data_IF_355962293664
#
_entry.id   IF_355962293664
#
_cell.length_a   1.000
_cell.length_b   1.000
_cell.length_c   1.000
_cell.angle_alpha   90.00
_cell.angle_beta   90.00
_cell.angle_gamma   90.00
#
_symmetry.space_group_name_H-M   'P 1'
#
loop_
_entity.id
_entity.type
_entity.pdbx_description
1 polymer ?
#
# COMPACT_ATOMS: atom_id res chain seq x y z
N UNK A 1 -6.45 14.55 21.42
CA UNK A 1 -5.97 13.62 22.19
C UNK A 1 -5.63 12.41 21.97
N UNK A 2 -6.22 11.63 21.71
CA UNK A 2 -6.28 10.17 20.83
C UNK A 2 -4.93 9.96 19.76
N UNK A 3 -4.63 10.85 19.09
CA UNK A 3 -3.22 11.15 18.19
C UNK A 3 -2.03 11.15 19.10
N UNK A 4 -2.46 11.98 20.41
CA UNK A 4 -1.11 12.06 21.22
C UNK A 4 -0.79 11.03 22.01
N UNK A 5 -1.35 10.39 22.15
CA UNK A 5 -1.68 8.80 22.98
C UNK A 5 -0.42 7.80 21.78
N UNK A 6 -1.18 8.15 20.69
CA UNK A 6 -0.70 7.07 19.43
C UNK A 6 0.68 7.69 19.21
N UNK A 7 0.98 8.76 19.01
CA UNK A 7 2.31 9.12 19.24
C UNK A 7 3.49 9.28 19.96
N UNK A 8 3.13 8.91 21.13
CA UNK A 8 3.93 8.54 22.32
C UNK A 8 4.10 7.30 22.71
N UNK A 9 2.97 6.29 22.40
CA UNK A 9 3.70 5.04 21.96
C UNK A 9 4.37 4.70 20.56
N UNK A 10 4.41 5.45 19.83
CA UNK A 10 4.83 5.23 18.48
C UNK A 10 6.54 6.04 18.27
N UNK A 11 6.79 6.99 19.22
CA UNK A 11 7.84 8.19 19.11
C UNK A 11 8.48 8.48 20.86
N UNK A 12 8.19 7.95 21.46
CA UNK A 12 8.08 8.37 23.03
C UNK A 12 7.66 9.73 23.35
N UNK A 13 7.70 10.78 22.42
CA UNK A 13 7.40 11.94 22.78
C UNK A 13 6.71 12.57 21.58
N UNK A 14 5.72 13.36 21.78
CA UNK A 14 5.44 14.35 20.28
C UNK A 14 6.31 15.69 20.16
N UNK A 15 7.42 15.17 20.54
CA UNK A 15 9.21 15.84 20.37
C UNK A 15 9.51 15.80 19.09
N UNK A 16 9.67 14.12 19.59
CA UNK A 16 10.65 13.45 18.67
C UNK A 16 9.63 13.06 16.85
N UNK A 17 8.75 13.00 17.08
CA UNK A 17 7.79 13.24 16.18
C UNK A 17 7.80 14.50 15.44
N UNK A 18 7.89 15.69 16.05
CA UNK A 18 8.13 16.76 15.23
C UNK A 18 9.51 17.00 14.81
N UNK A 19 10.96 15.94 15.30
CA UNK A 19 11.88 16.28 14.54
C UNK A 19 11.59 15.29 13.56
N UNK A 20 11.12 13.98 13.80
CA UNK A 20 10.90 13.44 12.41
C UNK A 20 10.39 13.79 11.62
N UNK A 21 9.25 15.05 11.28
CA UNK A 21 8.50 15.63 10.70
C UNK A 21 9.23 16.87 10.12
N UNK A 22 10.41 17.31 10.69
CA UNK A 22 11.00 18.90 10.35
C UNK A 22 11.03 19.15 9.20
N UNK A 23 12.00 17.88 8.48
CA UNK A 23 11.95 18.41 6.96
C UNK A 23 11.63 16.91 6.58
N UNK A 24 11.00 16.82 4.85
CA UNK A 24 10.39 15.58 4.52
C UNK A 24 10.92 15.95 2.60
N UNK A 25 11.58 14.84 2.50
CA UNK A 25 11.12 14.73 1.04
C UNK A 25 9.84 15.04 0.18
N UNK A 26 9.79 15.30 -0.67
CA UNK A 26 8.61 14.85 -1.87
C UNK A 26 8.69 13.80 -2.77
N UNK A 27 8.01 12.59 -2.55
CA UNK A 27 8.29 11.14 -3.35
C UNK A 27 7.22 11.32 -4.38
N UNK A 28 7.42 10.84 -5.53
CA UNK A 28 6.56 10.71 -6.70
C UNK A 28 5.89 9.34 -6.72
N UNK A 29 5.20 8.66 -6.10
CA UNK A 29 4.92 7.38 -6.32
C UNK A 29 4.60 6.86 -7.67
N UNK A 30 5.37 6.08 -8.53
CA UNK A 30 4.90 5.80 -9.39
C UNK A 30 3.51 4.52 -9.43
N UNK A 31 2.69 4.97 -10.31
CA UNK A 31 1.49 3.80 -10.84
C UNK A 31 0.08 4.28 -9.49
N UNK A 32 -0.27 5.68 -9.80
CA UNK A 32 -1.38 6.22 -9.64
C UNK A 32 -1.75 6.71 -10.09
N UNK A 33 -3.68 6.89 -10.75
CA UNK A 33 -4.38 7.79 -11.20
C UNK A 33 -4.12 8.73 -10.32
N UNK A 34 -4.27 8.99 -8.84
CA UNK A 34 -4.16 10.36 -7.86
C UNK A 34 -2.58 10.94 -8.07
N UNK A 35 -2.81 12.29 -8.48
CA UNK A 35 -2.04 13.26 -8.36
C UNK A 35 -1.45 14.17 -7.03
N UNK A 36 -1.96 12.77 -5.82
CA UNK A 36 -1.93 13.36 -4.21
C UNK A 36 -0.26 13.34 -4.16
N UNK A 37 0.06 14.22 -3.73
CA UNK A 37 1.31 14.78 -3.07
C UNK A 37 1.69 13.83 -1.85
N UNK A 38 3.14 13.37 -2.03
CA UNK A 38 3.46 12.47 -1.05
C UNK A 38 4.56 13.17 -0.50
N UNK A 39 5.31 12.68 0.87
CA UNK A 39 6.39 13.17 1.21
C UNK A 39 7.08 12.19 2.22
N UNK A 40 8.30 12.07 2.49
CA UNK A 40 8.65 11.17 3.64
C UNK A 40 9.34 11.73 4.40
N UNK A 41 9.78 11.59 5.60
CA UNK A 41 10.65 11.88 6.78
C UNK A 41 11.67 12.16 6.21
N UNK A 42 12.70 13.12 6.33
CA UNK A 42 13.73 13.08 5.76
C UNK A 42 15.07 12.24 6.40
N UNK A 43 15.10 12.82 8.07
CA UNK A 43 16.11 12.21 8.86
C UNK A 43 15.60 10.77 9.29
N UNK A 44 14.43 10.35 9.18
CA UNK A 44 14.58 9.32 10.09
C UNK A 44 13.77 7.86 8.70
N UNK A 45 13.03 9.00 8.20
CA UNK A 45 12.32 8.22 6.85
C UNK A 45 10.96 6.96 7.82
N UNK A 46 10.87 7.40 8.71
CA UNK A 46 9.77 6.62 10.21
C UNK A 46 7.93 7.02 9.76
N UNK A 47 8.40 8.33 8.57
CA UNK A 47 6.81 8.15 8.57
C UNK A 47 6.36 8.82 6.99
N UNK A 48 5.03 8.73 6.32
CA UNK A 48 4.88 9.56 5.18
C UNK A 48 4.03 10.83 5.46
N UNK A 49 3.85 11.09 4.50
CA UNK A 49 2.82 12.15 4.44
C UNK A 49 1.76 12.31 3.32
N UNK A 50 0.32 11.96 3.42
CA UNK A 50 -0.11 12.45 2.17
C UNK A 50 -1.05 13.27 2.14
N UNK A 51 -1.02 14.14 1.25
CA UNK A 51 -1.88 15.43 0.64
C UNK A 51 -3.05 14.67 0.57
N UNK A 52 -4.25 14.56 1.29
CA UNK A 52 -5.41 14.14 1.42
C UNK A 52 -6.48 14.87 0.99
N UNK A 53 -7.84 14.58 0.18
CA UNK A 53 -8.77 15.89 -0.13
C UNK A 53 -9.36 16.40 1.22
N UNK A 54 -10.70 16.70 1.07
CA UNK A 54 -11.47 17.54 2.02
C UNK A 54 -12.63 15.96 2.59
N UNK A 55 -12.44 15.55 1.85
CA UNK A 55 -13.68 14.67 1.75
C UNK A 55 -13.03 13.41 3.07
N UNK A 56 -11.75 12.93 2.33
CA UNK A 56 -10.41 11.82 3.34
C UNK A 56 -10.24 12.32 4.37
N UNK A 57 -10.07 13.77 4.55
CA UNK A 57 -9.88 14.45 5.60
C UNK A 57 -10.79 14.55 6.53
N UNK A 58 -12.22 14.89 6.15
CA UNK A 58 -13.44 15.08 6.93
C UNK A 58 -13.69 13.61 7.10
N UNK A 59 -13.70 12.62 6.84
CA UNK A 59 -13.90 11.29 7.29
C UNK A 59 -13.34 10.97 8.25
N UNK A 60 -12.01 10.81 8.69
CA UNK A 60 -11.31 10.97 9.49
C UNK A 60 -11.38 11.81 10.78
N UNK A 61 -12.21 12.93 10.74
CA UNK A 61 -12.72 13.79 12.19
C UNK A 61 -14.27 13.53 12.57
N UNK A 62 -14.79 12.95 11.69
CA UNK A 62 -16.12 12.43 12.17
C UNK A 62 -15.86 11.33 13.31
N UNK A 63 -17.02 12.13 14.32
CA UNK A 63 -16.66 11.49 15.63
C UNK A 63 -17.12 9.73 15.77
N UNK A 64 -18.16 9.18 14.43
CA UNK A 64 -17.98 7.79 14.31
C UNK A 64 -16.99 7.21 13.79
N UNK A 65 -16.02 7.68 13.09
CA UNK A 65 -15.18 6.70 12.03
C UNK A 65 -13.91 6.82 13.13
N UNK A 66 -13.78 8.45 13.56
CA UNK A 66 -12.52 8.30 14.84
C UNK A 66 -12.52 7.55 15.73
N UNK A 67 -13.91 7.40 15.98
CA UNK A 67 -13.67 6.63 17.26
C UNK A 67 -13.59 4.85 17.47
N UNK A 68 -14.63 4.89 16.19
CA UNK A 68 -13.92 2.84 15.47
C UNK A 68 -12.75 2.71 15.02
N UNK A 69 -12.19 3.68 14.34
CA UNK A 69 -10.80 3.60 14.44
C UNK A 69 -9.50 3.87 15.63
N UNK A 70 -9.88 4.72 16.33
CA UNK A 70 -8.82 4.34 17.62
C UNK A 70 -9.30 3.49 18.79
N UNK A 71 -10.96 2.93 18.63
CA UNK A 71 -11.02 1.81 19.40
C UNK A 71 -10.38 0.65 18.85
N UNK A 72 -9.99 0.11 17.67
CA UNK A 72 -9.54 -0.77 16.51
C UNK A 72 -8.06 -0.57 16.93
N UNK A 73 -7.48 0.25 16.71
CA UNK A 73 -6.08 0.65 17.53
C UNK A 73 -5.70 0.56 18.81
N UNK A 74 -6.81 0.85 19.85
CA UNK A 74 -6.41 0.23 21.09
C UNK A 74 -6.40 -1.12 21.08
N UNK A 75 -6.93 -2.01 20.73
CA UNK A 75 -6.64 -3.75 20.62
C UNK A 75 -5.60 -3.82 20.13
N UNK A 76 -5.37 -3.22 19.17
CA UNK A 76 -3.95 -3.59 18.14
C UNK A 76 -2.33 -3.07 19.48
N UNK A 77 -2.47 -2.05 19.84
CA UNK A 77 -1.69 -1.59 20.94
C UNK A 77 -1.48 -2.55 21.93
N UNK A 78 -2.89 -2.59 22.83
CA UNK A 78 -2.70 -2.92 24.18
C UNK A 78 -3.35 -4.53 24.63
N UNK A 79 -4.04 -4.69 23.73
CA UNK A 79 -4.68 -6.38 23.67
C UNK A 79 -3.86 -7.13 22.66
N UNK A 80 -2.67 -6.67 21.59
CA UNK A 80 -1.90 -7.21 21.22
C UNK A 80 -2.81 -7.49 19.68
N UNK A 81 -3.71 -7.49 19.45
CA UNK A 81 -4.59 -7.99 18.65
C UNK A 81 -4.10 -7.67 17.29
N UNK A 82 -3.69 -8.75 16.29
CA UNK A 82 -2.92 -8.89 14.98
C UNK A 82 -3.58 -7.89 14.18
N UNK A 83 -2.62 -7.19 13.09
CA UNK A 83 -3.27 -6.25 12.40
C UNK A 83 -1.70 -5.66 11.84
N UNK A 84 -2.11 -5.60 10.13
CA UNK A 84 -1.16 -5.20 9.13
C UNK A 84 -1.79 -3.26 8.86
N UNK A 85 -2.74 -2.92 9.13
CA UNK A 85 -3.16 -1.86 8.54
C UNK A 85 -2.29 -0.63 9.36
N UNK A 86 -1.99 0.17 7.69
CA UNK A 86 -0.85 1.17 8.24
C UNK A 86 -1.62 2.52 9.07
N UNK A 87 -1.25 2.49 10.02
CA UNK A 87 -1.87 3.46 10.78
C UNK A 87 -1.76 4.99 10.89
N UNK A 88 -2.78 5.66 10.95
CA UNK A 88 -2.69 7.16 10.72
C UNK A 88 -2.70 8.00 12.23
N UNK A 89 -1.05 8.56 11.70
CA UNK A 89 -0.23 8.80 13.65
C UNK A 89 -1.04 10.65 13.76
N UNK A 90 -1.51 11.16 12.72
CA UNK A 90 -1.69 12.77 12.93
C UNK A 90 -2.37 13.45 11.32
N UNK A 91 -3.67 14.40 11.72
CA UNK A 91 -3.54 14.94 10.75
C UNK A 91 -3.82 16.46 10.68
N UNK A 92 -3.12 16.72 9.84
CA UNK A 92 -3.11 18.37 9.56
C UNK A 92 -3.66 18.86 8.59
N UNK A 93 -3.35 20.27 8.48
CA UNK A 93 -4.57 21.26 8.07
C UNK A 93 -3.48 22.49 8.03
N UNK A 94 -2.74 22.62 6.66
CA UNK A 94 -1.88 23.85 6.58
C UNK A 94 -2.36 25.05 5.81
N UNK A 95 -2.60 26.02 6.26
CA UNK A 95 -2.82 27.27 5.43
C UNK A 95 -1.48 28.61 5.15
N UNK A 96 -1.36 28.76 4.13
CA UNK A 96 -0.21 29.84 3.96
C UNK A 96 -1.09 31.13 3.58
N UNK A 97 -0.62 32.42 4.68
CA UNK A 97 -1.11 33.45 5.19
C UNK A 97 -0.58 34.02 4.08
N UNK A 98 -0.65 34.53 2.77
CA UNK A 98 0.15 35.43 1.71
C UNK A 98 0.75 36.87 2.38
N UNK A 99 2.15 37.23 2.03
CA UNK A 99 2.75 38.15 2.49
C UNK A 99 1.74 39.59 1.99
N UNK A 100 1.03 39.82 0.68
CA UNK A 100 0.69 40.61 0.27
C UNK A 100 -0.38 40.43 -0.35
N UNK A 101 -1.81 41.53 -0.38
CA UNK A 101 -2.75 41.64 -0.94
C UNK A 101 -3.30 40.81 -2.04
N UNK A 102 -2.96 39.14 -2.19
CA UNK A 102 -3.47 38.31 -3.07
C UNK A 102 -4.17 37.32 -2.14
N UNK A 103 -5.21 36.69 -2.66
CA UNK A 103 -6.12 36.04 -1.96
C UNK A 103 -6.04 34.68 -0.99
N UNK A 104 -6.19 34.38 0.11
CA UNK A 104 -5.68 33.57 0.50
C UNK A 104 -5.91 32.09 -0.33
N UNK A 105 -4.37 31.14 0.07
CA UNK A 105 -4.74 29.74 -0.64
C UNK A 105 -5.69 29.37 0.60
N UNK A 106 -6.96 28.39 -0.16
CA UNK A 106 -7.39 27.31 0.51
C UNK A 106 -6.64 26.56 1.66
N UNK A 107 -7.21 26.04 2.59
CA UNK A 107 -6.16 25.28 3.32
C UNK A 107 -6.06 23.51 2.67
N UNK A 108 -4.18 23.26 3.03
CA UNK A 108 -4.18 21.72 2.54
C UNK A 108 -4.22 21.22 3.01
N UNK A 109 -4.42 20.02 3.39
CA UNK A 109 -5.02 18.58 3.87
C UNK A 109 -3.98 17.92 4.26
N UNK A 110 -3.19 16.99 5.15
CA UNK A 110 -2.53 16.45 5.09
C UNK A 110 -2.72 15.47 6.16
N UNK A 111 -2.46 13.84 5.65
CA UNK A 111 -2.23 12.65 6.77
C UNK A 111 -0.82 12.79 7.17
N UNK A 112 -0.30 11.94 8.57
CA UNK A 112 1.01 11.52 8.55
C UNK A 112 0.53 10.17 8.90
N UNK A 113 0.79 8.85 8.53
CA UNK A 113 0.91 7.50 8.57
C UNK A 113 2.62 7.04 8.84
N UNK A 114 2.31 6.12 9.33
CA UNK A 114 4.18 4.79 9.60
C UNK A 114 4.17 4.67 7.67
N UNK A 115 5.54 5.16 7.68
CA UNK A 115 6.40 4.40 6.21
C UNK A 115 6.02 2.85 6.36
N UNK A 116 5.35 2.21 5.60
CA UNK A 116 5.81 0.87 5.78
C UNK A 116 6.97 0.06 4.91
N UNK A 117 7.79 1.02 4.55
CA UNK A 117 9.23 1.13 3.76
C UNK A 117 10.11 1.25 4.64
N UNK A 118 9.94 1.56 5.75
CA UNK A 118 11.21 1.87 7.30
C UNK A 118 11.87 0.69 7.54
N UNK A 119 11.29 -0.85 7.54
CA UNK A 119 11.62 -1.81 8.06
C UNK A 119 12.79 -2.46 6.55
N UNK A 120 12.66 -1.85 5.79
CA UNK A 120 13.76 -2.08 4.13
C UNK A 120 14.72 -1.01 4.61
N UNK A 121 14.85 -0.07 5.46
CA UNK A 121 16.04 1.28 4.29
C UNK A 121 17.53 0.55 4.66
N UNK A 122 17.75 -0.75 5.26
CA UNK A 122 18.98 -0.48 6.12
C UNK A 122 19.33 -2.07 4.84
N UNK A 123 18.03 -2.61 4.70
CA UNK A 123 18.70 -3.83 3.28
C UNK A 123 18.86 -3.27 2.23
N UNK A 124 20.57 -3.86 1.92
CA UNK A 124 21.51 -3.53 0.94
C UNK A 124 20.72 -4.29 -0.71
N UNK A 125 19.83 -5.26 -0.31
CA UNK A 125 19.34 -6.18 -1.50
C UNK A 125 18.18 -5.46 -2.37
N UNK A 126 18.01 -4.82 -3.44
CA UNK A 126 16.66 -4.12 -4.43
C UNK A 126 15.38 -5.04 -3.79
N UNK A 127 14.50 -4.18 -3.32
CA UNK A 127 13.34 -4.50 -3.38
C UNK A 127 12.47 -4.16 -4.52
N UNK A 128 11.48 -5.01 -5.24
CA UNK A 128 10.15 -4.70 -6.16
C UNK A 128 9.30 -4.84 -4.78
N UNK A 129 8.15 -3.45 -5.49
CA UNK A 129 6.89 -2.91 -4.54
C UNK A 129 5.86 -3.66 -5.48
N UNK A 130 4.59 -3.99 -5.02
CA UNK A 130 3.19 -4.48 -5.48
C UNK A 130 2.24 -3.74 -4.26
N UNK A 131 0.82 -3.00 -5.57
CA UNK A 131 0.15 -3.00 -5.04
C UNK A 131 -1.13 -3.95 -4.84
N UNK A 132 -1.30 -4.94 -4.58
CA UNK A 132 -2.21 -5.94 -4.43
C UNK A 132 -3.75 -5.38 -4.14
N UNK A 133 -4.60 -5.14 -4.90
CA UNK A 133 -6.27 -5.55 -4.36
C UNK A 133 -6.87 -6.74 -4.41
N UNK A 134 -6.50 -7.99 -5.28
CA UNK A 134 -7.25 -8.84 -5.66
C UNK A 134 -7.76 -8.76 -7.03
N UNK A 135 -6.93 -7.86 -8.00
CA UNK A 135 -7.68 -8.05 -9.30
C UNK A 135 -6.90 -8.22 -10.57
N UNK A 136 -7.64 -9.53 -11.20
CA UNK A 136 -5.85 -10.41 -11.37
C UNK A 136 -5.67 -10.10 -13.10
N UNK A 137 -6.35 -8.84 -13.52
CA UNK A 137 -6.77 -8.73 -15.30
C UNK A 137 -5.52 -7.09 -15.51
N UNK A 138 -5.00 -6.91 -14.21
CA UNK A 138 -4.24 -5.65 -14.53
C UNK A 138 -2.69 -5.63 -14.13
N UNK A 139 -1.76 -4.96 -15.03
CA UNK A 139 -0.06 -5.15 -14.83
C UNK A 139 0.24 -3.51 -15.59
N UNK A 140 1.50 -3.89 -15.11
CA UNK A 140 2.25 -2.29 -15.56
C UNK A 140 3.24 -3.53 -16.47
N UNK A 141 2.84 -2.73 -17.93
CA UNK A 141 3.63 -3.11 -19.06
C UNK A 141 5.04 -2.97 -18.69
N UNK A 142 5.96 -3.47 -19.85
CA UNK A 142 7.40 -3.44 -19.80
C UNK A 142 8.48 -3.08 -18.98
N UNK A 143 8.05 -3.56 -17.47
CA UNK A 143 9.03 -3.47 -16.46
C UNK A 143 9.77 -4.48 -15.69
N UNK A 144 9.20 -6.27 -16.07
CA UNK A 144 9.48 -7.05 -15.38
C UNK A 144 10.44 -7.99 -16.38
N UNK A 145 11.59 -8.79 -16.44
CA UNK A 145 12.72 -9.05 -17.30
C UNK A 145 11.99 -10.73 -17.44
N UNK A 146 11.52 -10.98 -18.61
CA UNK A 146 11.47 -12.66 -18.60
C UNK A 146 9.76 -12.55 -19.82
N UNK A 147 8.96 -11.75 -19.57
CA UNK A 147 8.12 -11.66 -20.55
C UNK A 147 7.85 -11.96 -22.09
N UNK A 148 8.41 -12.53 -22.52
CA UNK A 148 8.56 -13.65 -23.89
C UNK A 148 7.36 -14.03 -23.67
N UNK A 149 6.35 -13.48 -24.27
CA UNK A 149 5.32 -13.83 -24.51
C UNK A 149 4.96 -13.27 -26.20
N UNK A 150 4.35 -14.21 -26.88
CA UNK A 150 4.18 -14.29 -28.16
C UNK A 150 3.28 -13.20 -28.74
N UNK A 151 4.06 -12.06 -29.55
CA UNK A 151 2.68 -11.30 -30.29
C UNK A 151 1.93 -12.03 -30.92
N UNK A 152 0.28 -12.05 -31.03
CA UNK A 152 -0.47 -12.17 -31.32
C UNK A 152 -1.15 -11.57 -31.54
N UNK A 153 -1.61 -10.64 -32.98
CA UNK A 153 -2.63 -9.65 -32.75
C UNK A 153 -3.87 -10.19 -32.93
N UNK A 154 -4.56 -9.75 -32.37
CA UNK A 154 -6.09 -9.05 -32.79
C UNK A 154 -6.21 -7.74 -32.84
N UNK A 155 -6.32 -7.05 -33.94
CA UNK A 155 -6.05 -5.18 -33.59
C UNK A 155 -8.11 -5.54 -34.23
N UNK A 156 -8.58 -4.71 -33.03
CA UNK A 156 -9.54 -3.79 -33.37
C UNK A 156 -9.37 -2.54 -32.45
N UNK A 157 -9.38 -1.26 -33.47
CA UNK A 157 -9.30 0.04 -33.56
C UNK A 157 -10.31 0.95 -32.48
N UNK A 158 -9.44 1.67 -31.72
CA UNK A 158 -9.70 2.73 -30.47
C UNK A 158 -8.94 3.30 -30.13
N UNK A 159 -8.32 4.67 -30.24
CA UNK A 159 -7.89 5.55 -30.25
C UNK A 159 -6.88 5.59 -28.94
N UNK A 160 -5.52 5.97 -29.27
CA UNK A 160 -4.75 5.93 -28.02
C UNK A 160 -4.71 7.69 -27.57
N UNK A 161 -4.60 7.77 -25.94
CA UNK A 161 -3.74 7.97 -25.22
C UNK A 161 -2.16 8.87 -25.61
N UNK A 162 -1.85 9.77 -25.12
CA UNK A 162 -0.62 9.22 -24.43
C UNK A 162 -0.41 10.23 -23.22
N UNK A 163 0.09 9.33 -22.15
CA UNK A 163 0.59 9.80 -20.68
C UNK A 163 1.26 8.55 -20.49
N UNK A 164 1.94 8.15 -20.88
CA UNK A 164 3.08 6.87 -20.77
C UNK A 164 4.58 7.50 -20.73
N UNK A 165 5.46 6.84 -19.42
CA UNK A 165 6.64 6.84 -19.29
C UNK A 165 7.61 6.83 -20.78
N UNK A 166 8.46 7.83 -21.03
CA UNK A 166 9.26 8.01 -21.83
C UNK A 166 10.52 7.43 -21.08
N UNK A 167 10.85 6.08 -21.22
CA UNK A 167 12.24 6.01 -20.80
C UNK A 167 13.05 5.28 -21.87
N UNK A 168 14.20 6.33 -22.43
CA UNK A 168 15.44 6.08 -22.95
C UNK A 168 16.12 4.91 -23.19
N UNK A 169 15.96 4.63 -24.58
CA UNK A 169 17.02 3.28 -24.28
C UNK A 169 18.29 2.90 -24.38
N UNK A 170 19.07 1.89 -23.88
CA UNK A 170 20.27 1.36 -23.64
C UNK A 170 20.29 0.20 -22.87
N UNK A 171 21.01 -1.00 -23.76
CA UNK A 171 21.65 -1.83 -23.56
C UNK A 171 20.63 -2.92 -22.33
N UNK A 172 21.55 -4.57 -22.61
CA UNK A 172 20.94 -5.71 -21.77
C UNK A 172 22.09 -5.33 -20.44
N UNK A 173 21.06 -4.67 -19.47
CA UNK A 173 21.36 -5.36 -17.91
C UNK A 173 21.04 -5.17 -16.91
N UNK A 174 20.44 -5.68 -16.43
CA UNK A 174 19.05 -6.14 -15.21
C UNK A 174 18.74 -4.45 -14.81
N UNK A 175 17.07 -4.77 -14.25
CA UNK A 175 15.85 -3.87 -14.33
C UNK A 175 16.61 -3.49 -12.56
N UNK A 176 16.57 -2.56 -12.28
CA UNK A 176 16.83 -1.60 -11.32
C UNK A 176 15.23 -1.43 -10.53
N UNK A 177 15.64 -2.23 -9.37
CA UNK A 177 14.14 -2.34 -8.72
C UNK A 177 14.26 -1.39 -7.85
N UNK A 178 13.25 -0.63 -8.07
CA UNK A 178 12.73 0.75 -7.08
C UNK A 178 11.92 2.22 -8.07
N UNK A 179 12.09 1.70 -9.01
CA UNK A 179 11.60 3.23 -9.60
C UNK A 179 9.89 2.87 -10.18
N UNK A 180 9.23 1.83 -10.32
CA UNK A 180 7.69 1.40 -10.45
C UNK A 180 7.25 0.82 -9.16
N UNK A 181 5.52 0.83 -8.68
CA UNK A 181 4.79 -0.10 -8.29
C UNK A 181 3.57 -0.59 -9.18
N UNK A 182 3.78 -2.17 -8.52
CA UNK A 182 3.60 -3.32 -9.38
C UNK A 182 2.12 -3.30 -8.91
N UNK A 183 1.53 -4.21 -9.76
CA UNK A 183 0.20 -4.78 -9.53
C UNK A 183 -0.26 -6.31 -9.55
N UNK A 184 -0.93 -6.95 -8.74
CA UNK A 184 -1.71 -8.32 -8.97
C UNK A 184 -1.02 -9.62 -9.77
N UNK A 185 -0.71 -8.82 -11.26
CA UNK A 185 -0.61 -9.72 -11.70
C UNK A 185 1.36 -9.71 -12.23
N UNK A 186 1.67 -8.45 -11.68
CA UNK A 186 3.09 -8.29 -11.72
C UNK A 186 3.77 -9.48 -10.57
N UNK A 187 2.86 -9.63 -9.41
CA UNK A 187 3.69 -10.34 -8.58
C UNK A 187 3.34 -11.64 -8.76
N UNK A 188 2.31 -12.09 -9.80
CA UNK A 188 2.27 -13.71 -10.20
C UNK A 188 3.30 -14.09 -11.37
N UNK A 189 3.53 -12.61 -12.06
CA UNK A 189 4.40 -12.61 -12.82
C UNK A 189 6.47 -13.19 -11.93
N UNK A 190 6.37 -12.15 -11.37
CA UNK A 190 7.70 -12.40 -10.35
C UNK A 190 7.80 -13.26 -9.90
N UNK A 191 6.54 -13.95 -9.65
CA UNK A 191 7.05 -15.58 -8.47
C UNK A 191 6.84 -16.64 -9.54
N UNK A 192 6.61 -16.61 -11.00
CA UNK A 192 6.27 -17.56 -11.57
C UNK A 192 4.83 -18.71 -11.60
N UNK A 193 3.98 -17.69 -10.97
CA UNK A 193 2.75 -18.54 -10.69
C UNK A 193 2.72 -18.77 -9.37
N UNK A 194 3.67 -18.91 -8.34
CA UNK A 194 3.99 -19.78 -6.76
C UNK A 194 3.64 -19.06 -6.05
N UNK A 195 3.18 -18.87 -5.16
CA UNK A 195 2.69 -18.34 -3.90
C UNK A 195 4.39 -18.13 -3.29
N UNK A 196 4.18 -17.12 -2.11
CA UNK A 196 5.55 -16.78 -1.47
C UNK A 196 5.24 -17.87 -0.01
N UNK A 197 6.56 -17.99 0.10
CA UNK A 197 6.61 -19.21 1.21
C UNK A 197 6.84 -18.78 2.77
N UNK A 198 6.01 -18.69 3.23
CA UNK A 198 6.30 -17.91 4.64
C UNK A 198 6.71 -18.82 5.86
N UNK A 199 7.20 -18.92 6.91
CA UNK A 199 7.31 -19.82 7.97
C UNK A 199 6.22 -20.03 8.41
N UNK A 200 5.71 -20.67 9.20
CA UNK A 200 4.62 -20.70 9.72
C UNK A 200 4.08 -19.90 11.17
N UNK A 201 4.79 -19.55 11.72
CA UNK A 201 4.95 -18.40 12.71
C UNK A 201 4.66 -17.14 12.15
N UNK A 202 4.85 -16.73 10.68
CA UNK A 202 4.56 -15.61 9.98
C UNK A 202 3.58 -15.35 9.06
N UNK A 203 3.19 -16.53 8.73
CA UNK A 203 1.76 -17.21 7.77
C UNK A 203 0.68 -16.75 8.83
N UNK A 204 0.72 -17.73 10.45
CA UNK A 204 -0.07 -17.38 11.49
C UNK A 204 -0.86 -16.05 11.58
N UNK A 205 0.74 -15.25 12.01
CA UNK A 205 0.25 -13.34 11.76
C UNK A 205 -0.17 -13.08 11.39
N UNK A 206 -0.04 -13.27 9.53
CA UNK A 206 -0.42 -12.65 8.53
C UNK A 206 -1.97 -13.18 8.76
N UNK A 207 -2.41 -14.14 8.52
CA UNK A 207 -3.41 -14.64 8.26
C UNK A 207 -4.67 -14.14 9.13
N UNK A 208 -3.98 -13.91 10.59
CA UNK A 208 -4.84 -13.03 11.88
C UNK A 208 -4.59 -12.21 11.52
N UNK A 209 -3.89 -11.21 11.20
CA UNK A 209 -4.09 -9.72 10.81
C UNK A 209 -4.61 -9.38 9.65
N UNK A 210 -4.51 -10.00 8.80
CA UNK A 210 -5.51 -9.64 7.36
C UNK A 210 -7.25 -9.85 7.70
N UNK A 211 -7.32 -10.95 8.65
CA UNK A 211 -8.58 -11.41 9.18
C UNK A 211 -9.37 -10.71 9.88
N UNK A 212 -8.36 -10.05 10.86
CA UNK A 212 -9.08 -8.75 11.84
C UNK A 212 -9.30 -7.79 11.23
N UNK A 213 -7.81 -7.08 10.51
CA UNK A 213 -8.10 -5.97 9.31
C UNK A 213 -9.23 -6.15 8.96
N UNK A 214 -10.16 -6.99 7.76
CA UNK A 214 -11.15 -7.10 6.88
C UNK A 214 -12.45 -7.81 7.68
N UNK A 215 -11.86 -7.79 8.78
CA UNK A 215 -13.49 -7.72 9.80
C UNK A 215 -13.46 -6.76 10.09
N UNK A 216 -12.95 -5.76 10.46
CA UNK A 216 -13.07 -4.54 10.55
C UNK A 216 -13.67 -3.02 9.14
N UNK A 217 -12.88 -3.26 8.38
CA UNK A 217 -13.03 -2.84 7.38
C UNK A 217 -14.14 -2.32 6.57
N UNK A 218 -14.69 -3.31 6.58
CA UNK A 218 -16.50 -3.45 5.40
C UNK A 218 -17.60 -2.86 7.09
N UNK A 219 -16.99 -3.20 8.28
CA UNK A 219 -17.99 -2.77 9.38
C UNK A 219 -17.87 -1.16 9.05
N UNK A 220 -16.59 -0.26 8.61
CA UNK A 220 -16.85 1.00 8.55
C UNK A 220 -17.25 1.62 7.41
N UNK A 221 -17.41 0.28 6.52
CA UNK A 221 -17.81 0.26 4.96
C UNK A 221 -16.59 1.28 4.39
N UNK A 222 -15.32 0.87 4.50
CA UNK A 222 -14.50 1.06 3.75
C UNK A 222 -13.92 0.00 2.61
N UNK A 223 -13.66 0.51 1.39
CA UNK A 223 -13.07 -0.27 0.14
C UNK A 223 -12.00 0.30 -0.13
N UNK A 224 -11.53 -0.14 -1.46
CA UNK A 224 -10.55 0.35 -2.23
C UNK A 224 -9.06 0.25 -1.38
N UNK A 225 -9.16 -0.25 -0.53
CA UNK A 225 -7.40 -0.59 -0.06
C UNK A 225 -6.55 -1.68 -0.75
N UNK A 226 -5.26 -1.69 -0.39
CA UNK A 226 -4.47 -2.36 -1.20
C UNK A 226 -3.51 -3.18 0.16
N UNK A 227 -2.96 -4.09 -0.41
CA UNK A 227 -1.93 -4.59 0.52
C UNK A 227 -0.76 -3.99 -0.10
N UNK A 228 -0.07 -3.43 0.24
CA UNK A 228 1.44 -2.36 -0.48
C UNK A 228 2.26 -4.17 0.03
N UNK A 229 2.91 -4.52 -0.91
CA UNK A 229 3.97 -5.54 -0.32
C UNK A 229 5.45 -5.11 -0.78
N UNK A 230 6.39 -4.89 -0.15
CA UNK A 230 7.70 -4.51 -0.81
C UNK A 230 8.56 -6.43 -0.56
N UNK A 231 9.32 -6.85 -1.48
CA UNK A 231 9.13 -7.75 -1.37
C UNK A 231 11.31 -8.12 -1.96
N UNK A 232 11.57 -8.49 -1.30
CA UNK A 232 13.35 -8.95 -2.26
C UNK A 232 13.32 -10.51 -2.15
N UNK A 233 13.78 -10.90 -2.82
CA UNK A 233 14.56 -12.92 -3.16
C UNK A 233 15.38 -12.97 -2.07
N UNK A 234 15.97 -14.29 -2.02
CA UNK A 234 17.24 -14.43 -0.91
C UNK A 234 18.27 -14.31 -1.79
N UNK A 235 19.24 -14.10 -1.03
CA UNK A 235 21.32 -13.86 -1.59
C UNK A 235 20.95 -14.88 -2.87
N UNK A 236 21.68 -14.45 -3.41
CA UNK A 236 22.45 -15.96 -4.58
C UNK A 236 23.61 -16.13 -4.32
N UNK A 237 23.36 -17.62 -3.56
CA UNK A 237 24.56 -18.21 -2.93
C UNK A 237 26.33 -18.24 -3.70
N UNK A 238 26.73 -17.05 -3.74
CA UNK A 238 27.78 -16.73 -4.58
C UNK A 238 28.95 -16.49 -3.04
N UNK A 239 29.46 -17.37 -2.94
CA UNK A 239 30.55 -17.31 -1.95
C UNK A 239 31.17 -16.22 -0.60
N UNK A 240 29.57 -15.63 -0.24
CA UNK A 240 29.98 -14.76 0.88
C UNK A 240 29.39 -15.49 2.43
N UNK A 241 29.45 -15.19 3.41
CA UNK A 241 29.28 -15.78 4.26
C UNK A 241 27.69 -15.39 5.00
N UNK A 242 27.03 -15.88 4.32
CA UNK A 242 25.62 -15.28 4.31
C UNK A 242 25.47 -16.09 6.17
N UNK A 243 24.72 -14.80 6.72
CA UNK A 243 24.46 -15.09 7.49
C UNK A 243 22.98 -15.76 8.12
N UNK A 244 22.82 -17.23 8.72
CA UNK A 244 21.36 -17.38 9.12
C UNK A 244 20.44 -16.95 8.75
N UNK A 245 19.93 -15.61 9.14
CA UNK A 245 18.68 -14.35 8.90
C UNK A 245 18.73 -13.89 7.28
N UNK A 246 20.12 -13.99 6.93
CA UNK A 246 20.33 -13.96 5.39
C UNK A 246 19.60 -14.85 4.24
N UNK A 247 19.75 -16.05 4.70
CA UNK A 247 19.38 -17.01 3.57
C UNK A 247 17.81 -17.06 3.04
N UNK A 248 17.36 -16.25 3.61
CA UNK A 248 15.86 -15.70 2.93
C UNK A 248 15.62 -14.81 2.89
N UNK A 249 14.53 -14.67 1.72
CA UNK A 249 14.01 -13.47 0.93
C UNK A 249 13.27 -12.76 2.25
N UNK A 250 13.21 -10.93 1.48
CA UNK A 250 12.54 -10.35 2.96
C UNK A 250 11.28 -9.54 2.61
N UNK A 251 10.27 -9.48 3.41
CA UNK A 251 8.88 -9.11 2.90
C UNK A 251 9.05 -8.21 4.18
N UNK A 252 8.16 -7.16 3.55
CA UNK A 252 7.69 -5.94 4.44
C UNK A 252 6.02 -5.56 3.49
N UNK A 253 5.16 -5.34 4.32
CA UNK A 253 3.73 -5.34 4.10
C UNK A 253 3.18 -4.64 5.06
N UNK A 254 1.95 -4.05 4.42
CA UNK A 254 0.48 -3.63 4.88
C UNK A 254 -0.41 -2.74 4.20
N UNK A 255 -1.48 -2.86 4.89
CA UNK A 255 -2.68 -2.35 4.26
C UNK A 255 -3.31 -0.69 4.41
N UNK A 256 -3.16 -0.03 2.61
CA UNK A 256 -2.66 1.03 2.56
C UNK A 256 -4.18 1.61 1.67
N UNK A 257 -4.41 2.66 1.76
CA UNK A 257 -5.12 4.03 1.48
C UNK A 257 -6.53 3.67 1.69
N UNK A 258 -7.08 2.98 2.74
CA UNK A 258 -8.69 2.67 3.53
C UNK A 258 -9.23 3.84 3.98
N UNK A 259 -8.93 5.03 3.67
CA UNK A 259 -9.46 6.65 3.68
C UNK A 259 -10.82 6.71 3.00
N UNK A 260 -11.54 5.72 1.96
CA UNK A 260 -12.70 5.93 1.32
C UNK A 260 -13.32 5.36 1.85
N UNK A 261 -14.81 5.67 2.49
CA UNK A 261 -15.60 5.02 2.94
C UNK A 261 -16.85 4.82 1.02
N UNK A 262 -17.12 3.53 1.20
CA UNK A 262 -18.28 3.38 0.19
C UNK A 262 -19.21 4.10 -0.72
N UNK A 263 -19.63 5.05 0.27
CA UNK A 263 -20.84 5.73 0.35
C UNK A 263 -19.92 6.86 -1.25
N UNK A 264 -18.89 7.11 -0.64
CA UNK A 264 -18.64 8.05 -2.09
C UNK A 264 -18.50 7.82 -3.22
N UNK A 265 -17.99 6.63 -3.16
CA UNK A 265 -18.22 5.68 -4.54
C UNK A 265 -19.50 5.81 -5.45
N UNK A 266 -20.66 5.15 -4.52
CA UNK A 266 -21.65 5.49 -4.87
C UNK A 266 -22.19 6.54 -5.03
N UNK A 267 -22.15 7.69 -4.61
CA UNK A 267 -22.19 9.50 -4.70
C UNK A 267 -21.66 9.49 -6.04
N UNK A 268 -20.13 8.92 -6.58
CA UNK A 268 -20.12 9.35 -7.40
C UNK A 268 -20.14 8.83 -8.63
N UNK A 269 -20.56 7.86 -8.72
CA UNK A 269 -21.07 6.37 -9.84
C UNK A 269 -22.82 6.82 -9.93
N UNK A 270 -23.53 8.00 -8.66
CA UNK A 270 -24.70 8.75 -9.57
C UNK A 270 -24.54 9.88 -10.12
N UNK A 271 -23.26 10.73 -9.90
CA UNK A 271 -23.17 12.21 -10.60
C UNK A 271 -22.93 11.72 -12.13
N UNK A 272 -21.80 10.32 -11.95
CA UNK A 272 -21.84 9.57 -13.82
C UNK A 272 -22.70 9.13 -14.20
N UNK A 273 -23.56 8.20 -13.42
CA UNK A 273 -24.85 7.75 -14.33
C UNK A 273 -26.12 9.06 -14.36
N UNK A 274 -25.73 9.83 -13.71
CA UNK A 274 -26.80 11.21 -14.59
C UNK A 274 -26.15 11.81 -15.63
N UNK A 275 -24.99 11.19 -16.26
CA UNK A 275 -24.51 11.93 -17.64
C UNK A 275 -24.14 10.86 -18.49
N UNK A 276 -24.27 9.71 -18.10
CA UNK A 276 -23.69 8.29 -19.32
C UNK A 276 -24.83 6.96 -18.80
N UNK A 277 -25.67 6.42 -19.28
CA UNK A 277 -26.07 5.10 -19.43
C UNK A 277 -25.07 3.89 -20.12
N UNK A 278 -24.60 3.40 -19.14
CA UNK A 278 -23.72 2.40 -19.46
C UNK A 278 -23.03 1.83 -18.54
N UNK A 279 -23.35 0.50 -18.22
CA UNK A 279 -22.69 -0.77 -17.51
C UNK A 279 -23.07 -0.90 -16.19
N UNK A 280 -22.81 -2.01 -15.95
CA UNK A 280 -22.86 -2.68 -14.22
C UNK A 280 -22.00 -1.94 -13.54
N UNK A 281 -22.67 -1.50 -12.38
CA UNK A 281 -21.63 -0.61 -11.12
C UNK A 281 -20.50 -1.38 -10.90
N UNK A 282 -19.24 -0.92 -10.84
CA UNK A 282 -18.28 -1.75 -10.97
C UNK A 282 -17.69 -1.54 -9.09
N UNK A 283 -18.77 -0.57 -8.76
CA UNK A 283 -18.43 -0.44 -7.10
C UNK A 283 -19.16 -1.57 -6.13
N UNK A 284 -18.10 -2.94 -5.66
CA UNK A 284 -18.59 -3.98 -5.14
C UNK A 284 -18.23 -3.29 -3.65
N UNK A 285 -19.57 -4.08 -2.88
CA UNK A 285 -19.98 -4.01 -1.59
C UNK A 285 -18.86 -4.13 -0.50
N UNK A 286 -18.68 -3.11 0.49
CA UNK A 286 -17.99 -3.69 1.49
C UNK A 286 -17.56 -4.79 1.66
N UNK A 287 -18.48 -5.88 2.39
CA UNK A 287 -18.27 -7.64 2.59
C UNK A 287 -17.69 -8.32 1.69
N UNK A 288 -17.96 -8.14 0.58
CA UNK A 288 -17.74 -8.69 -0.87
C UNK A 288 -16.28 -8.54 -1.60
N UNK A 289 -15.98 -6.68 -1.65
CA UNK A 289 -14.31 -6.09 -1.44
C UNK A 289 -13.45 -7.20 -0.37
N UNK A 290 -13.61 -7.22 0.95
CA UNK A 290 -13.25 -7.48 1.46
C UNK A 290 -12.97 -8.99 1.57
N UNK A 291 -13.58 -9.83 1.43
CA UNK A 291 -13.57 -11.43 0.68
C UNK A 291 -12.84 -11.27 -0.59
N UNK A 292 -13.07 -10.73 -1.62
CA UNK A 292 -12.14 -10.90 -2.53
C UNK A 292 -10.77 -10.81 -2.33
N UNK A 293 -10.64 -9.34 -1.72
CA UNK A 293 -9.17 -9.20 -1.33
C UNK A 293 -8.56 -10.25 -0.42
N UNK A 294 -9.22 -10.71 0.40
CA UNK A 294 -8.63 -11.89 1.57
C UNK A 294 -8.77 -13.14 0.62
N UNK A 295 -9.68 -13.71 -0.69
CA UNK A 295 -9.41 -14.85 -1.52
C UNK A 295 -8.12 -14.87 -2.14
N UNK A 296 -7.79 -13.35 -2.48
CA UNK A 296 -6.35 -13.20 -3.29
C UNK A 296 -5.25 -13.54 -2.89
N UNK A 297 -5.19 -12.79 -1.16
CA UNK A 297 -4.06 -12.84 -0.17
C UNK A 297 -3.88 -14.23 0.04
N UNK A 298 -5.28 -15.38 -0.29
CA UNK A 298 -4.48 -16.90 0.02
C UNK A 298 -4.13 -17.42 -1.04
N UNK A 299 -4.08 -16.81 -2.08
CA UNK A 299 -3.43 -17.52 -3.50
C UNK A 299 -1.94 -16.74 -3.46
N UNK A 300 -1.70 -15.67 -2.65
CA UNK A 300 -0.34 -15.17 -2.92
C UNK A 300 0.70 -15.13 -1.53
N UNK A 301 -0.13 -15.82 -0.19
CA UNK A 301 1.20 -16.47 0.54
C UNK A 301 0.69 -17.83 1.22
N UNK A 302 1.39 -18.30 1.20
CA UNK A 302 1.11 -20.04 1.87
C UNK A 302 2.32 -20.46 2.85
N UNK A 303 2.26 -21.31 3.82
CA UNK A 303 2.76 -22.11 5.01
C UNK A 303 3.92 -23.02 3.92
N UNK A 304 5.02 -23.05 4.24
CA UNK A 304 5.97 -24.44 4.59
C UNK A 304 5.37 -25.76 4.89
N UNK A 305 5.61 -26.22 3.54
CA UNK A 305 5.12 -27.74 3.78
C UNK A 305 6.27 -28.70 4.26
N UNK A 306 5.52 -29.08 5.33
CA UNK A 306 6.68 -29.78 6.12
C UNK A 306 7.52 -31.17 5.15
N UNK A 307 8.70 -30.90 5.20
CA UNK A 307 9.24 -31.88 3.95
C UNK A 307 9.01 -33.43 4.27
N UNK A 308 8.30 -33.94 3.82
CA UNK A 308 8.41 -35.43 3.92
C UNK A 308 9.10 -36.58 4.52
N UNK A 309 9.43 -36.80 5.95
CA UNK A 309 9.93 -37.47 6.31
C UNK A 309 10.57 -39.03 5.46
N UNK A 310 11.85 -38.79 5.10
CA UNK A 310 11.82 -39.80 4.28
C UNK A 310 11.48 -41.20 4.97
N UNK A 311 10.63 -42.19 4.21
CA UNK A 311 10.07 -43.39 4.50
C UNK A 311 11.86 -44.04 4.95
N UNK A 312 11.53 -44.33 6.35
CA UNK A 312 12.56 -45.65 6.64
C UNK A 312 12.22 -46.64 6.14
#
# INVERSE_FOLDING_TARGET
AQYHILRHWLCGDDLNFARSLYRCNRIKPSGGKSCAAFFVSQHDRRFLLKAVNRAEFKMLTTPKQAQAMFSYVDQVLFDKLPSVLAHVVGLFSVSVKPHKKSRESKPKHFIVQRNLRFSLQNQKRPHFVFDLKGVGNRKVRDVMPGAQGQAQGDDIDGEAEPDACQAATAGAAGVKPSKCVLWDMNLREWTDGKPLCLVSRDLKYLEAALHNDTYFLPKQSLVDYSLLLAAAEPPEAKGEEINENEQFGTLALGIIDWLRPYTWDKQLENVVKTLAQTDRPTVIEPPNYARRFLDAMGTFFVGETPASQPSS
#
